data_IF_113224470262
#
_entry.id   IF_113224470262
#
_cell.length_a   1.000
_cell.length_b   1.000
_cell.length_c   1.000
_cell.angle_alpha   90.00
_cell.angle_beta   90.00
_cell.angle_gamma   90.00
#
_symmetry.space_group_name_H-M   'P 1'
#
loop_
_entity.id
_entity.type
_entity.pdbx_description
1 polymer ?
#
# COMPACT_ATOMS: atom_id res chain seq x y z
N UNK A 1 -1.89 -13.81 -18.22
CA UNK A 1 -1.40 -12.79 -18.67
C UNK A 1 0.14 -12.53 -18.12
N UNK A 2 0.48 -12.06 -17.48
CA UNK A 2 2.09 -11.97 -17.17
C UNK A 2 2.43 -13.15 -17.51
N UNK A 3 2.35 -14.40 -17.02
CA UNK A 3 3.25 -15.76 -17.54
C UNK A 3 3.08 -15.62 -19.14
N UNK A 4 1.93 -15.65 -19.47
CA UNK A 4 1.80 -15.59 -21.22
C UNK A 4 2.79 -14.66 -21.89
N UNK A 5 3.09 -13.48 -20.97
CA UNK A 5 3.90 -12.60 -21.60
C UNK A 5 5.28 -13.02 -22.05
N UNK A 6 5.74 -13.73 -20.27
CA UNK A 6 7.14 -14.27 -20.07
C UNK A 6 7.87 -15.27 -21.35
N UNK A 7 6.37 -16.06 -21.06
CA UNK A 7 6.29 -17.31 -22.01
C UNK A 7 6.28 -17.20 -23.78
N UNK A 8 6.02 -15.60 -24.10
CA UNK A 8 5.77 -15.45 -25.23
C UNK A 8 7.26 -14.54 -25.45
N UNK A 9 8.01 -14.01 -24.50
CA UNK A 9 9.10 -13.31 -25.09
C UNK A 9 10.29 -14.38 -24.63
N UNK A 10 10.33 -15.10 -23.84
CA UNK A 10 11.15 -16.38 -24.23
C UNK A 10 11.46 -16.96 -25.37
N UNK A 11 9.99 -17.66 -26.52
CA UNK A 11 9.86 -17.79 -27.59
C UNK A 11 10.52 -17.19 -28.42
N UNK A 12 10.24 -15.67 -28.60
CA UNK A 12 10.85 -14.75 -29.66
C UNK A 12 12.20 -14.76 -28.69
N UNK A 13 12.93 -14.74 -28.20
CA UNK A 13 14.23 -14.86 -27.94
C UNK A 13 14.68 -15.67 -28.49
N UNK A 14 14.29 -16.80 -27.97
CA UNK A 14 15.07 -18.38 -28.68
C UNK A 14 14.79 -17.84 -30.34
N UNK A 15 13.74 -17.86 -31.29
CA UNK A 15 13.86 -17.71 -32.25
C UNK A 15 14.88 -16.41 -32.93
N UNK A 16 15.28 -15.55 -32.34
CA UNK A 16 16.02 -14.56 -32.33
C UNK A 16 17.39 -15.00 -32.21
N UNK A 17 17.61 -15.80 -31.24
CA UNK A 17 18.96 -16.22 -30.62
C UNK A 17 19.59 -18.01 -32.40
N UNK A 18 18.23 -18.30 -32.24
CA UNK A 18 18.88 -19.55 -32.91
C UNK A 18 18.47 -19.08 -34.72
N UNK A 19 17.17 -18.28 -35.26
CA UNK A 19 17.48 -18.83 -36.38
C UNK A 19 17.91 -17.18 -37.02
N UNK A 20 17.95 -16.05 -36.21
CA UNK A 20 18.75 -14.54 -36.75
C UNK A 20 19.43 -13.98 -36.61
N UNK A 21 20.83 -15.27 -35.49
CA UNK A 21 22.22 -15.54 -34.79
C UNK A 21 22.12 -14.07 -34.28
N UNK A 22 21.54 -14.29 -33.25
CA UNK A 22 21.75 -12.79 -32.45
C UNK A 22 21.55 -11.37 -33.06
N UNK A 23 21.15 -11.28 -34.30
CA UNK A 23 21.08 -10.05 -35.05
C UNK A 23 20.67 -9.08 -34.32
N UNK A 24 21.61 -7.90 -33.74
CA UNK A 24 21.19 -6.36 -32.99
C UNK A 24 20.18 -6.15 -33.84
N UNK A 25 20.13 -5.70 -34.94
CA UNK A 25 18.61 -4.85 -35.60
C UNK A 25 17.43 -5.56 -34.96
N UNK A 26 17.26 -7.09 -35.29
CA UNK A 26 16.35 -7.71 -34.80
C UNK A 26 16.24 -7.41 -33.17
N UNK A 27 17.11 -7.59 -32.72
CA UNK A 27 17.22 -7.63 -31.10
C UNK A 27 16.55 -6.10 -30.33
N UNK A 28 17.28 -5.14 -31.30
CA UNK A 28 16.37 -3.59 -31.18
C UNK A 28 14.81 -3.09 -31.41
N UNK A 29 14.75 -3.89 -32.53
CA UNK A 29 13.57 -3.83 -33.18
C UNK A 29 12.09 -4.47 -32.11
N UNK A 30 12.83 -5.97 -31.86
CA UNK A 30 12.25 -6.52 -30.50
C UNK A 30 11.72 -5.82 -29.40
N UNK A 31 12.75 -5.61 -29.03
CA UNK A 31 13.05 -4.43 -27.88
C UNK A 31 11.72 -3.32 -27.98
N UNK A 32 12.18 -2.50 -28.95
CA UNK A 32 11.14 -1.09 -29.41
C UNK A 32 9.56 -1.76 -29.50
N UNK A 33 9.21 -2.88 -29.87
CA UNK A 33 7.77 -3.11 -30.26
C UNK A 33 7.43 -3.56 -28.71
N UNK A 34 8.58 -4.43 -28.16
CA UNK A 34 8.01 -5.26 -26.73
C UNK A 34 7.51 -3.79 -26.05
N UNK A 35 8.13 -3.11 -25.39
CA UNK A 35 7.87 -1.35 -25.12
C UNK A 35 6.83 -0.75 -25.14
N UNK A 36 7.04 -0.54 -26.91
CA UNK A 36 5.11 0.27 -27.46
C UNK A 36 4.19 -0.93 -26.79
N UNK A 37 4.19 -1.86 -26.97
CA UNK A 37 3.15 -2.57 -26.44
C UNK A 37 2.92 -2.62 -25.31
N UNK A 38 3.47 -3.22 -24.23
CA UNK A 38 3.23 -3.20 -23.17
C UNK A 38 2.60 -1.66 -22.41
N UNK A 39 3.39 -0.70 -23.24
CA UNK A 39 2.75 0.37 -22.59
C UNK A 39 1.40 1.22 -23.41
N UNK A 40 0.91 -0.21 -24.41
CA UNK A 40 -0.35 0.81 -24.90
C UNK A 40 -1.63 0.16 -24.32
N UNK A 41 -1.37 -0.19 -23.50
CA UNK A 41 -2.53 -0.60 -22.21
C UNK A 41 -2.08 -0.07 -21.13
N UNK A 42 -3.55 0.79 -20.55
CA UNK A 42 -4.05 2.07 -19.53
C UNK A 42 -3.66 1.33 -18.60
N UNK A 43 -2.94 1.75 -17.44
CA UNK A 43 -2.77 1.03 -16.13
C UNK A 43 -2.32 -0.25 -15.84
N UNK A 44 -1.32 -1.25 -16.14
CA UNK A 44 -0.43 -2.31 -15.89
C UNK A 44 0.62 -2.73 -16.93
N UNK A 45 1.49 -3.37 -16.67
CA UNK A 45 2.82 -2.99 -15.65
C UNK A 45 3.70 -2.87 -16.83
N UNK A 46 4.48 -1.94 -17.24
CA UNK A 46 5.94 -1.76 -17.51
C UNK A 46 6.38 0.00 -16.97
N UNK A 47 5.57 0.32 -15.85
CA UNK A 47 6.71 1.67 -15.27
C UNK A 47 7.40 1.10 -14.30
N UNK A 48 7.83 -0.30 -14.30
CA UNK A 48 9.19 -0.89 -12.92
C UNK A 48 10.30 -0.16 -13.66
N UNK A 49 10.94 -0.29 -15.34
CA UNK A 49 11.97 -1.32 -15.77
C UNK A 49 13.35 -0.03 -15.94
N UNK A 50 12.63 1.42 -15.31
CA UNK A 50 13.54 2.50 -14.99
C UNK A 50 13.54 2.97 -13.61
N UNK A 51 13.16 2.40 -12.36
CA UNK A 51 13.05 2.73 -10.98
C UNK A 51 14.85 3.65 -10.78
N UNK A 52 14.78 5.15 -11.11
CA UNK A 52 15.41 5.91 -10.02
C UNK A 52 15.86 5.55 -8.41
N UNK A 53 17.13 5.90 -8.31
CA UNK A 53 16.72 5.43 -6.23
C UNK A 53 15.57 5.79 -5.44
N UNK A 54 15.13 7.45 -5.91
CA UNK A 54 13.90 8.04 -5.27
C UNK A 54 13.07 7.33 -5.18
N UNK A 55 12.62 5.87 -6.32
CA UNK A 55 11.71 5.26 -6.53
C UNK A 55 11.47 3.89 -5.44
N UNK A 56 12.87 3.22 -5.28
CA UNK A 56 13.02 2.32 -4.29
C UNK A 56 13.03 3.01 -2.79
N UNK A 57 13.07 3.52 -2.42
CA UNK A 57 13.93 4.80 -1.10
C UNK A 57 12.78 4.62 -0.76
N UNK A 58 11.33 4.31 -0.16
CA UNK A 58 9.81 3.89 -0.09
C UNK A 58 10.05 2.42 0.52
N UNK A 59 10.40 1.66 -0.10
CA UNK A 59 10.20 0.43 -0.41
C UNK A 59 11.45 -0.26 1.01
N UNK A 60 12.67 0.51 0.66
CA UNK A 60 14.31 0.36 1.50
C UNK A 60 13.52 1.02 3.22
N UNK A 61 12.45 1.91 3.32
CA UNK A 61 12.58 1.85 4.59
C UNK A 61 11.43 1.65 4.61
N UNK A 62 10.95 0.98 4.23
CA UNK A 62 9.41 -0.18 5.28
C UNK A 62 10.68 -1.38 5.28
N UNK A 63 11.91 -2.16 4.73
CA UNK A 63 12.58 -2.96 5.12
C UNK A 63 13.32 -2.18 6.54
N UNK A 64 14.02 -1.11 6.18
CA UNK A 64 14.37 -0.63 7.72
C UNK A 64 13.43 -0.15 9.29
N UNK A 65 12.16 -0.35 8.84
CA UNK A 65 11.37 -0.08 9.74
C UNK A 65 11.17 -1.56 10.29
N UNK A 66 11.23 -2.43 8.84
CA UNK A 66 10.92 -4.17 10.30
C UNK A 66 11.96 -4.65 11.02
N UNK A 67 13.43 -4.17 10.39
CA UNK A 67 14.90 -4.39 11.29
C UNK A 67 14.65 -3.54 12.67
N UNK A 68 14.05 -2.39 12.69
CA UNK A 68 13.80 -1.50 13.47
C UNK A 68 12.69 -2.38 14.54
N UNK A 69 12.04 -2.59 14.43
CA UNK A 69 10.88 -3.19 15.01
C UNK A 69 11.37 -4.49 15.74
N UNK A 70 12.26 -5.04 15.39
CA UNK A 70 12.79 -6.32 16.00
C UNK A 70 13.48 -5.90 17.34
N UNK A 71 14.22 -4.91 16.58
CA UNK A 71 15.24 -4.78 18.22
C UNK A 71 14.43 -3.96 18.77
N UNK A 72 13.69 -3.16 18.97
CA UNK A 72 12.51 -2.47 19.59
C UNK A 72 11.86 -3.47 20.50
N UNK A 73 11.10 -4.62 19.86
CA UNK A 73 10.63 -5.56 20.52
C UNK A 73 11.55 -6.22 21.37
N UNK A 74 12.79 -6.73 21.24
CA UNK A 74 13.69 -7.06 22.01
C UNK A 74 13.94 -6.53 23.30
N UNK A 75 14.28 -5.11 23.20
CA UNK A 75 14.04 -4.84 24.16
C UNK A 75 12.64 -4.27 25.07
N UNK A 76 11.93 -4.10 24.48
CA UNK A 76 10.62 -4.56 24.94
C UNK A 76 9.93 -5.40 26.04
N UNK A 77 10.76 -7.01 25.63
CA UNK A 77 10.51 -8.27 26.28
C UNK A 77 11.48 -8.14 27.36
N UNK A 78 12.52 -7.49 27.45
CA UNK A 78 13.31 -7.20 28.61
C UNK A 78 13.04 -6.20 29.59
N UNK A 79 12.39 -5.48 29.05
CA UNK A 79 11.46 -4.55 30.00
C UNK A 79 10.35 -5.22 30.57
N UNK A 80 9.36 -5.91 30.06
CA UNK A 80 8.28 -6.67 30.23
C UNK A 80 8.75 -7.74 31.25
N UNK A 81 10.08 -8.35 31.42
CA UNK A 81 10.49 -9.18 32.29
C UNK A 81 10.92 -8.54 33.40
N UNK A 82 11.20 -7.29 33.54
CA UNK A 82 11.50 -6.70 34.78
C UNK A 82 10.45 -6.55 34.94
N UNK A 83 9.58 -6.19 34.72
CA UNK A 83 7.94 -6.13 35.30
C UNK A 83 7.11 -6.91 36.35
N UNK A 84 7.57 -7.91 35.67
CA UNK A 84 6.97 -9.18 36.36
C UNK A 84 5.85 -8.97 35.75
N UNK A 85 5.17 -8.47 35.15
CA UNK A 85 3.46 -8.40 34.53
C UNK A 85 3.31 -9.83 34.23
N UNK A 86 2.23 -10.48 35.07
CA UNK A 86 1.70 -11.88 35.02
C UNK A 86 0.51 -12.03 33.48
N UNK A 87 0.83 -12.31 32.29
CA UNK A 87 0.36 -12.25 31.02
C UNK A 87 0.10 -13.46 30.32
N UNK A 88 -0.88 -13.75 30.25
CA UNK A 88 -0.52 -15.35 29.33
C UNK A 88 -0.88 -14.89 27.62
N UNK A 89 -0.71 -13.39 27.28
CA UNK A 89 -0.69 -13.00 25.45
C UNK A 89 0.81 -12.12 25.39
N UNK A 90 0.92 -13.20 24.63
CA UNK A 90 2.29 -13.17 24.10
C UNK A 90 2.26 -11.77 22.88
N UNK A 91 2.39 -10.66 23.08
CA UNK A 91 1.98 -9.36 22.19
C UNK A 91 3.30 -9.36 21.83
N UNK A 92 3.63 -9.49 19.96
CA UNK A 92 4.54 -8.42 19.33
C UNK A 92 3.99 -7.17 18.34
N UNK A 93 4.99 -6.42 18.24
CA UNK A 93 4.26 -5.29 17.47
C UNK A 93 5.45 -4.52 16.38
N UNK A 94 5.38 -3.89 15.62
CA UNK A 94 5.76 -3.44 14.30
C UNK A 94 5.57 -2.27 13.87
N UNK A 95 6.88 -0.96 14.46
CA UNK A 95 6.43 0.29 14.30
C UNK A 95 7.02 0.32 12.33
N UNK A 96 5.93 1.07 12.29
CA UNK A 96 5.67 1.56 10.81
C UNK A 96 5.93 2.82 10.45
N UNK A 97 6.46 3.48 9.64
CA UNK A 97 6.91 5.15 9.58
C UNK A 97 5.72 5.60 8.79
N UNK A 98 4.94 6.27 9.03
CA UNK A 98 3.86 6.83 7.76
C UNK A 98 3.99 7.32 6.72
N UNK A 99 5.12 8.00 6.74
CA UNK A 99 5.79 8.19 4.91
C UNK A 99 6.37 6.90 3.98
N UNK A 100 6.61 6.07 5.02
CA UNK A 100 7.59 4.85 3.38
C UNK A 100 6.04 3.95 3.96
N UNK A 101 4.76 3.77 4.36
CA UNK A 101 3.61 2.85 4.00
C UNK A 101 2.55 3.35 3.41
N UNK A 102 1.88 2.26 2.96
CA UNK A 102 0.72 2.79 2.58
C UNK A 102 0.03 3.83 3.95
N UNK A 103 -1.37 4.45 2.95
CA UNK A 103 -2.11 5.09 4.21
C UNK A 103 -3.06 4.04 4.17
N UNK A 104 -3.33 3.44 6.04
CA UNK A 104 -3.92 2.69 6.13
C UNK A 104 -5.40 3.48 6.72
N UNK A 105 -6.73 3.15 6.58
CA UNK A 105 -7.44 3.97 7.21
C UNK A 105 -7.80 3.07 8.15
N UNK A 106 -7.47 3.98 9.48
CA UNK A 106 -8.07 3.73 10.88
C UNK A 106 -9.21 3.45 11.24
N UNK A 107 -9.76 1.93 11.98
CA UNK A 107 -11.09 1.73 12.04
C UNK A 107 -10.81 1.30 13.37
N UNK A 108 -11.70 2.43 14.25
CA UNK A 108 -12.40 1.99 15.75
C UNK A 108 -12.68 0.49 15.98
N UNK A 109 -12.19 -0.10 17.03
CA UNK A 109 -12.86 -1.31 17.23
C UNK A 109 -12.71 -1.61 18.92
N UNK A 110 -13.61 -2.15 19.33
CA UNK A 110 -13.49 -2.57 21.07
C UNK A 110 -12.86 -3.96 20.96
N UNK A 111 -11.30 -3.38 22.01
CA UNK A 111 -10.35 -4.88 22.18
C UNK A 111 -10.63 -4.89 23.51
N UNK A 112 -10.75 -6.11 23.98
CA UNK A 112 -10.68 -7.19 25.20
C UNK A 112 -9.52 -6.20 25.70
N UNK A 113 -9.95 -5.84 27.42
CA UNK A 113 -9.35 -5.30 28.47
C UNK A 113 -8.09 -5.51 28.78
N UNK A 114 -7.32 -6.96 28.44
CA UNK A 114 -6.28 -7.27 28.69
C UNK A 114 -5.50 -7.01 27.11
N UNK A 115 -5.86 -6.80 25.72
CA UNK A 115 -5.34 -6.29 25.19
C UNK A 115 -4.86 -4.63 25.30
N UNK A 116 -6.25 -4.23 25.25
CA UNK A 116 -5.96 -2.62 25.41
C UNK A 116 -5.14 -1.99 26.69
N UNK A 117 -4.45 -3.40 27.82
CA UNK A 117 -3.84 -2.42 29.08
C UNK A 117 -1.97 -3.18 27.93
N UNK A 118 -1.90 -3.72 27.46
CA UNK A 118 -0.69 -4.36 26.66
C UNK A 118 -0.73 -3.74 25.51
N UNK A 119 -0.88 -2.65 25.00
CA UNK A 119 -1.11 -1.60 23.64
C UNK A 119 -0.80 -0.22 25.03
N UNK A 120 -1.32 -0.03 26.16
CA UNK A 120 -0.67 1.39 26.65
C UNK A 120 0.30 1.21 27.26
N UNK A 121 0.85 -0.29 28.05
CA UNK A 121 2.42 -0.60 28.81
C UNK A 121 3.23 -0.20 27.34
N UNK A 122 3.03 -1.17 25.97
CA UNK A 122 4.28 -0.90 25.19
C UNK A 122 3.81 0.90 24.60
N UNK A 123 2.87 1.38 24.33
CA UNK A 123 2.64 3.09 23.94
C UNK A 123 3.69 3.50 25.08
N UNK A 124 3.74 3.29 26.52
CA UNK A 124 4.30 4.46 27.25
C UNK A 124 5.84 3.95 27.79
N UNK A 125 6.06 2.82 26.78
CA UNK A 125 7.29 2.57 27.26
C UNK A 125 7.84 3.04 25.48
N UNK A 126 7.25 3.00 24.29
CA UNK A 126 7.64 3.11 23.19
C UNK A 126 7.94 5.03 23.29
N UNK A 127 7.18 5.70 23.95
CA UNK A 127 6.65 7.05 24.13
C UNK A 127 7.87 8.06 24.67
N UNK A 128 8.47 6.87 26.26
CA UNK A 128 9.47 7.18 26.84
C UNK A 128 11.05 7.31 26.37
N UNK A 129 11.31 6.38 25.56
CA UNK A 129 12.83 6.43 24.36
C UNK A 129 12.22 7.25 23.44
N UNK A 130 11.23 7.50 22.69
CA UNK A 130 11.29 8.35 21.64
C UNK A 130 10.34 9.39 21.40
N UNK A 131 10.66 10.71 22.08
CA UNK A 131 10.16 11.68 22.20
C UNK A 131 9.65 12.75 21.20
N UNK A 132 8.86 13.12 21.10
CA UNK A 132 8.18 14.21 20.00
C UNK A 132 7.67 12.79 19.15
N UNK A 133 7.54 11.88 19.22
CA UNK A 133 6.86 10.93 17.87
C UNK A 133 4.85 10.63 18.71
N UNK A 134 4.31 10.47 17.77
CA UNK A 134 3.04 10.04 17.96
C UNK A 134 2.64 8.73 17.49
N UNK A 135 1.90 7.54 18.68
CA UNK A 135 1.44 6.51 18.12
C UNK A 135 -0.10 6.41 17.29
N UNK A 136 -0.12 5.60 16.32
CA UNK A 136 -1.89 5.27 15.87
C UNK A 136 -2.14 3.60 15.69
N UNK A 137 -2.72 3.17 16.19
CA UNK A 137 -2.29 1.61 15.80
C UNK A 137 -3.45 1.07 14.93
N UNK A 138 -3.09 0.45 13.83
CA UNK A 138 -4.19 -0.16 12.75
C UNK A 138 -4.99 -1.36 12.85
N UNK A 139 -5.47 -1.44 13.35
CA UNK A 139 -6.09 -2.29 13.52
C UNK A 139 -6.44 -3.29 11.76
N UNK A 140 -6.64 -3.26 11.23
CA UNK A 140 -6.88 -3.41 9.56
C UNK A 140 -5.39 -4.64 9.69
N UNK A 141 -4.16 -4.18 9.80
CA UNK A 141 -3.31 -5.25 9.80
C UNK A 141 -2.74 -6.20 11.00
N UNK A 142 -3.47 -6.58 11.77
CA UNK A 142 -3.08 -6.75 13.05
C UNK A 142 -3.69 -8.19 13.02
N UNK A 143 -2.90 -9.68 13.23
CA UNK A 143 -3.10 -10.71 13.49
C UNK A 143 -2.97 -11.62 14.56
N UNK A 144 -3.59 -12.24 15.05
CA UNK A 144 -3.67 -13.39 16.38
C UNK A 144 -3.57 -14.30 16.27
N UNK A 145 -2.73 -15.73 17.46
CA UNK A 145 -2.94 -17.25 17.31
C UNK A 145 -3.93 -17.38 18.28
N UNK A 146 -4.53 -17.77 18.12
CA UNK A 146 -5.59 -18.77 19.17
C UNK A 146 -5.64 -19.66 19.40
N UNK A 147 -6.07 -20.13 20.55
CA UNK A 147 -5.95 -21.60 20.76
C UNK A 147 -7.02 -21.83 21.00
N UNK A 148 -7.54 -23.07 20.20
CA UNK A 148 -9.35 -23.14 19.92
C UNK A 148 -9.36 -24.59 20.95
N UNK A 149 -10.33 -24.51 21.37
CA UNK A 149 -10.48 -26.06 22.43
C UNK A 149 -11.63 -26.82 20.93
N UNK A 150 -11.25 -27.96 20.61
CA UNK A 150 -12.79 -28.50 19.80
C UNK A 150 -12.92 -30.12 20.26
N UNK A 151 -13.93 -30.71 20.22
CA UNK A 151 -14.06 -32.12 20.39
C UNK A 151 -13.54 -32.94 19.72
N UNK A 152 -12.70 -33.02 19.03
CA UNK A 152 -11.44 -33.61 18.26
C UNK A 152 -9.99 -33.33 18.64
N UNK A 153 -9.77 -32.51 19.66
CA UNK A 153 -8.41 -31.61 20.28
C UNK A 153 -8.21 -30.12 20.32
N UNK A 154 -7.56 -30.01 20.42
CA UNK A 154 -6.64 -28.71 20.57
C UNK A 154 -5.77 -28.14 19.34
N UNK A 155 -6.43 -27.31 18.52
CA UNK A 155 -5.87 -26.57 17.67
C UNK A 155 -5.20 -24.97 17.68
N UNK A 156 -4.40 -24.77 17.07
CA UNK A 156 -4.03 -23.67 16.45
C UNK A 156 -4.47 -22.77 15.57
N UNK A 157 -5.36 -21.48 15.63
CA UNK A 157 -5.76 -20.46 14.68
C UNK A 157 -5.36 -19.36 14.39
N UNK A 158 -4.77 -19.44 13.33
CA UNK A 158 -3.83 -17.62 12.57
C UNK A 158 -5.03 -17.14 11.92
N UNK A 159 -5.17 -16.19 12.65
CA UNK A 159 -6.64 -15.37 12.49
C UNK A 159 -6.15 -13.83 12.36
N UNK A 160 -7.11 -13.22 11.10
CA UNK A 160 -7.12 -11.22 11.67
C UNK A 160 -7.10 -10.58 13.17
N UNK A 161 -7.13 -9.89 13.62
CA UNK A 161 -7.00 -9.02 14.89
C UNK A 161 -9.12 -9.12 14.73
N UNK A 162 -10.10 -8.55 13.56
CA UNK A 162 -11.30 -8.70 13.47
C UNK A 162 -11.58 -10.23 13.93
N UNK A 163 -11.34 -11.00 13.24
CA UNK A 163 -11.81 -12.44 13.36
C UNK A 163 -11.36 -12.75 14.53
N UNK A 164 -10.58 -12.83 15.42
CA UNK A 164 -10.55 -12.78 17.12
C UNK A 164 -11.29 -12.28 17.81
N UNK A 165 -11.87 -10.96 17.43
CA UNK A 165 -12.81 -10.24 18.65
C UNK A 165 -14.20 -10.73 18.31
N UNK A 166 -14.59 -11.58 17.07
CA UNK A 166 -15.54 -12.23 16.79
C UNK A 166 -15.75 -13.64 17.29
N UNK A 167 -14.35 -14.30 17.29
CA UNK A 167 -14.21 -15.82 17.64
C UNK A 167 -14.24 -15.77 19.50
N UNK A 168 -13.44 -14.68 20.24
CA UNK A 168 -13.62 -14.14 21.44
C UNK A 168 -15.14 -14.36 22.26
N UNK A 169 -16.31 -14.10 21.50
CA UNK A 169 -17.71 -14.24 21.82
C UNK A 169 -17.99 -15.27 22.10
N UNK A 170 -17.45 -16.06 21.34
CA UNK A 170 -17.90 -17.36 21.70
C UNK A 170 -17.81 -18.16 22.77
N UNK A 171 -16.29 -17.69 23.32
CA UNK A 171 -16.75 -18.03 24.74
C UNK A 171 -17.37 -17.92 26.21
N UNK A 172 -18.33 -16.96 25.85
CA UNK A 172 -19.58 -16.52 26.22
C UNK A 172 -20.67 -16.70 26.07
N UNK A 173 -20.97 -17.48 24.74
CA UNK A 173 -22.22 -17.91 23.98
C UNK A 173 -22.12 -18.55 23.31
N UNK A 174 -22.89 -19.13 22.70
CA UNK A 174 -22.72 -20.45 21.21
C UNK A 174 -23.63 -19.51 20.08
N UNK A 175 -24.27 -18.73 20.25
CA UNK A 175 -25.26 -18.06 19.39
C UNK A 175 -25.61 -16.60 19.35
N UNK A 176 -24.82 -15.41 18.45
CA UNK A 176 -25.00 -14.20 18.48
C UNK A 176 -25.66 -13.66 17.08
N UNK A 177 -26.74 -12.63 17.13
CA UNK A 177 -27.24 -11.72 15.96
C UNK A 177 -25.87 -10.96 15.81
N UNK A 178 -26.28 -10.84 14.11
CA UNK A 178 -25.36 -9.99 13.55
C UNK A 178 -25.22 -8.42 13.85
N UNK A 179 -25.93 -8.11 14.53
CA UNK A 179 -26.31 -6.81 15.25
C UNK A 179 -25.42 -6.40 16.50
N UNK A 180 -25.56 -7.99 17.56
CA UNK A 180 -25.17 -8.13 18.65
C UNK A 180 -23.32 -8.14 18.48
N UNK A 181 -23.11 -9.06 17.33
CA UNK A 181 -21.76 -9.12 16.99
C UNK A 181 -20.99 -7.58 16.81
N UNK A 182 -22.03 -6.27 15.97
CA UNK A 182 -21.39 -5.61 15.37
C UNK A 182 -21.35 -4.47 16.88
N UNK A 183 -22.26 -4.38 17.61
CA UNK A 183 -22.69 -4.06 18.55
C UNK A 183 -20.91 -4.19 19.69
N UNK A 184 -20.85 -5.58 20.17
CA UNK A 184 -19.71 -6.11 20.57
C UNK A 184 -18.76 -5.71 20.07
N UNK A 185 -18.06 -5.78 18.99
CA UNK A 185 -17.02 -5.45 18.38
C UNK A 185 -16.91 -4.12 17.77
N UNK A 186 -17.58 -3.49 17.38
CA UNK A 186 -17.38 -1.70 17.31
C UNK A 186 -16.78 -2.25 15.64
N UNK A 187 -17.13 -3.16 15.19
CA UNK A 187 -16.65 -3.65 13.63
C UNK A 187 -17.27 -2.63 12.42
N UNK A 188 -17.22 -1.67 12.04
CA UNK A 188 -18.01 -1.08 10.36
C UNK A 188 -18.56 -2.57 9.67
N UNK A 189 -19.57 -2.97 10.14
CA UNK A 189 -19.93 -3.79 8.90
C UNK A 189 -21.05 -3.30 8.07
N UNK A 190 -20.04 -2.56 7.19
CA UNK A 190 -20.78 -2.52 5.97
C UNK A 190 -21.21 -3.58 4.76
N UNK A 191 -22.32 -3.57 4.61
CA UNK A 191 -22.64 -4.84 4.23
C UNK A 191 -22.64 -5.48 2.89
N UNK A 192 -21.17 -6.15 3.21
CA UNK A 192 -21.04 -7.46 2.37
C UNK A 192 -19.66 -7.64 2.90
N UNK A 193 -19.20 -7.59 4.37
CA UNK A 193 -18.19 -8.28 5.41
C UNK A 193 -18.29 -9.66 5.50
N UNK A 194 -18.19 -10.17 4.55
CA UNK A 194 -17.93 -11.90 4.33
C UNK A 194 -17.13 -12.45 5.61
N UNK A 195 -16.95 -11.48 6.24
CA UNK A 195 -16.11 -11.97 7.94
C UNK A 195 -16.68 -12.93 8.43
N UNK A 196 -17.92 -12.28 9.00
CA UNK A 196 -19.47 -12.92 9.88
C UNK A 196 -19.88 -14.21 8.74
N UNK A 197 -19.77 -13.83 7.41
CA UNK A 197 -21.12 -15.22 7.06
C UNK A 197 -20.09 -16.14 6.42
N UNK A 198 -18.73 -16.27 6.07
CA UNK A 198 -17.84 -16.70 5.59
C UNK A 198 -17.26 -18.04 6.67
N UNK A 199 -16.78 -17.22 7.83
CA UNK A 199 -15.83 -17.82 9.09
C UNK A 199 -16.54 -18.94 10.15
N UNK A 200 -17.95 -17.84 10.46
CA UNK A 200 -18.88 -18.80 10.88
C UNK A 200 -19.61 -20.29 10.48
N UNK A 201 -19.86 -19.78 9.41
CA UNK A 201 -20.75 -20.58 8.58
C UNK A 201 -19.49 -22.47 8.55
N UNK A 202 -18.12 -21.33 7.73
CA UNK A 202 -17.12 -22.91 7.68
C UNK A 202 -16.74 -23.41 9.12
N UNK A 203 -16.13 -22.40 10.28
CA UNK A 203 -16.12 -23.36 11.06
C UNK A 203 -16.92 -24.02 11.85
N UNK A 204 -18.22 -23.35 12.30
CA UNK A 204 -19.11 -24.27 12.94
C UNK A 204 -19.62 -25.22 12.23
N UNK A 205 -20.08 -25.22 10.65
CA UNK A 205 -20.77 -26.29 10.06
C UNK A 205 -19.90 -27.54 9.47
N UNK A 206 -18.22 -27.02 9.06
CA UNK A 206 -18.11 -28.03 8.35
C UNK A 206 -16.54 -28.57 8.97
N UNK A 207 -16.10 -28.10 9.79
CA UNK A 207 -15.05 -28.71 11.11
C UNK A 207 -13.96 -29.20 10.04
N UNK A 208 -13.52 -28.71 8.64
CA UNK A 208 -12.67 -28.14 7.55
C UNK A 208 -11.57 -27.78 7.67
N UNK A 209 -10.02 -27.48 7.52
CA UNK A 209 -9.34 -26.57 7.32
C UNK A 209 -9.58 -25.39 5.94
N UNK A 210 -9.34 -24.17 5.99
CA UNK A 210 -9.75 -23.02 4.72
C UNK A 210 -9.41 -23.10 3.97
N UNK A 211 -9.58 -23.38 2.96
CA UNK A 211 -8.80 -22.86 1.08
C UNK A 211 -9.01 -21.48 0.95
N UNK A 212 -7.58 -21.48 0.84
CA UNK A 212 -7.75 -19.88 0.54
C UNK A 212 -8.38 -18.76 -0.40
N UNK A 213 -8.99 -18.18 0.04
CA UNK A 213 -10.34 -17.10 -0.56
C UNK A 213 -10.22 -15.79 -0.35
N UNK A 214 -10.44 -15.59 -1.87
CA UNK A 214 -9.75 -14.09 -2.47
C UNK A 214 -11.20 -13.18 -3.07
N UNK A 215 -11.18 -12.37 -1.93
CA UNK A 215 -12.68 -11.42 -2.66
C UNK A 215 -12.11 -9.79 -1.99
N UNK A 216 -11.61 -10.02 -0.91
CA UNK A 216 -10.87 -7.92 -0.71
C UNK A 216 -10.06 -7.55 -1.46
N UNK A 217 -9.71 -8.09 -2.75
CA UNK A 217 -9.10 -7.39 -3.86
C UNK A 217 -9.22 -6.54 -4.80
N UNK A 218 -10.96 -5.70 -4.93
CA UNK A 218 -11.22 -5.01 -5.55
C UNK A 218 -11.48 -3.92 -5.44
N UNK A 219 -11.99 -3.25 -4.19
CA UNK A 219 -12.44 -2.26 -3.76
C UNK A 219 -10.71 -1.32 -3.27
N UNK A 220 -10.31 -2.09 -2.85
CA UNK A 220 -8.79 -1.76 -2.24
C UNK A 220 -7.81 -1.98 -3.44
N UNK A 221 -8.15 -2.32 -4.47
CA UNK A 221 -7.50 -2.57 -6.01
C UNK A 221 -7.79 -1.05 -6.25
N UNK A 222 -9.27 0.00 -6.25
CA UNK A 222 -9.42 1.04 -7.03
C UNK A 222 -9.36 2.05 -6.24
N UNK A 223 -9.35 2.13 -4.82
CA UNK A 223 -8.80 3.34 -4.18
C UNK A 223 -7.61 3.16 -4.30
N UNK A 224 -6.93 2.14 -4.53
CA UNK A 224 -5.08 2.21 -4.28
C UNK A 224 -4.45 3.28 -5.61
N UNK A 225 -5.79 2.50 -6.81
CA UNK A 225 -4.82 3.05 -8.19
C UNK A 225 -5.81 4.90 -8.37
N UNK A 226 -6.40 5.03 -7.56
CA UNK A 226 -6.91 6.20 -7.27
C UNK A 226 -5.99 7.51 -6.87
N UNK A 227 -5.22 7.15 -5.47
CA UNK A 227 -4.27 7.76 -4.95
C UNK A 227 -3.37 7.66 -6.42
N UNK A 228 -3.00 6.61 -6.85
CA UNK A 228 -1.86 7.04 -7.86
C UNK A 228 -2.04 7.86 -8.91
N UNK A 229 -3.32 8.03 -9.09
CA UNK A 229 -3.52 9.62 -10.06
C UNK A 229 -3.48 10.95 -9.78
N UNK A 230 -3.64 10.69 -8.48
CA UNK A 230 -3.83 12.22 -7.46
C UNK A 230 -2.21 12.52 -7.34
N UNK A 231 -1.49 11.25 -6.98
CA UNK A 231 0.21 11.51 -6.46
C UNK A 231 0.72 12.20 -8.07
N UNK A 232 0.54 11.50 -9.23
CA UNK A 232 0.98 11.96 -10.58
C UNK A 232 0.66 13.04 -10.36
N UNK A 233 -0.60 13.64 -10.33
CA UNK A 233 -0.79 15.23 -10.51
C UNK A 233 0.19 16.36 -10.34
N UNK A 234 0.42 15.66 -8.72
CA UNK A 234 1.41 16.37 -7.59
C UNK A 234 2.81 16.38 -8.69
N UNK A 235 3.36 15.56 -8.92
CA UNK A 235 4.28 15.02 -9.30
C UNK A 235 4.25 16.04 -11.01
N UNK A 236 3.32 15.52 -11.70
CA UNK A 236 3.64 17.22 -13.32
C UNK A 236 3.64 18.28 -11.78
N UNK A 237 2.73 18.77 -11.64
CA UNK A 237 2.85 19.96 -10.88
C UNK A 237 4.46 20.65 -10.10
N UNK A 238 5.04 19.52 -9.24
CA UNK A 238 5.99 20.12 -8.71
C UNK A 238 7.30 20.07 -9.46
N UNK A 239 6.95 18.97 -11.08
CA UNK A 239 8.15 19.32 -12.05
C UNK A 239 7.86 20.49 -13.11
N UNK A 240 6.88 20.64 -13.11
CA UNK A 240 6.49 22.29 -13.92
C UNK A 240 7.33 23.58 -12.89
N UNK A 241 6.79 23.30 -11.73
CA UNK A 241 7.11 24.47 -10.94
C UNK A 241 8.68 24.55 -10.80
N UNK A 242 9.33 23.33 -10.38
CA UNK A 242 10.80 23.31 -10.38
C UNK A 242 11.44 23.89 -12.36
N UNK A 243 11.02 23.62 -13.25
CA UNK A 243 11.40 23.96 -14.12
C UNK A 243 11.25 25.25 -14.36
N UNK A 244 10.17 25.78 -14.48
CA UNK A 244 9.73 27.25 -14.61
C UNK A 244 10.22 28.12 -13.40
N UNK A 245 11.05 27.78 -12.11
CA UNK A 245 11.28 28.26 -11.38
C UNK A 245 12.84 28.80 -11.69
N UNK A 246 12.92 27.96 -12.60
CA UNK A 246 14.95 27.40 -12.86
C UNK A 246 15.01 28.41 -14.16
N UNK A 247 14.20 27.91 -15.30
CA UNK A 247 14.30 28.94 -16.56
C UNK A 247 13.78 30.29 -16.97
N UNK A 248 12.67 30.70 -15.84
CA UNK A 248 11.89 31.80 -15.47
C UNK A 248 10.85 32.01 -16.98
N UNK A 249 11.42 31.95 -17.79
CA UNK A 249 10.35 31.76 -18.89
C UNK A 249 10.50 30.97 -20.01
N UNK A 250 9.67 30.16 -20.70
CA UNK A 250 10.03 29.04 -21.34
C UNK A 250 8.48 29.00 -22.43
N UNK A 251 8.68 28.46 -23.72
CA UNK A 251 7.88 28.13 -24.40
C UNK A 251 6.78 27.31 -24.13
N UNK A 252 5.49 26.77 -24.72
CA UNK A 252 4.91 25.51 -24.61
C UNK A 252 5.61 24.05 -24.14
N UNK A 253 6.26 24.53 -25.92
CA UNK A 253 6.56 22.63 -26.60
C UNK A 253 7.96 22.63 -26.12
N UNK A 254 8.57 23.60 -25.51
CA UNK A 254 9.94 23.19 -24.33
C UNK A 254 9.37 22.76 -22.99
N UNK A 255 8.79 23.40 -22.44
CA UNK A 255 7.79 22.93 -21.41
C UNK A 255 7.33 21.49 -21.35
N UNK A 256 6.56 21.11 -22.46
CA UNK A 256 6.04 19.79 -22.06
C UNK A 256 7.14 18.65 -22.58
N UNK A 257 8.07 19.34 -23.36
CA UNK A 257 9.03 18.37 -23.73
C UNK A 257 10.18 18.34 -22.00
N UNK A 258 10.65 19.14 -21.56
CA UNK A 258 11.23 19.21 -20.41
C UNK A 258 10.45 18.24 -19.48
N UNK A 259 9.14 18.28 -19.27
CA UNK A 259 8.29 17.92 -18.08
C UNK A 259 7.98 16.28 -18.58
N UNK A 260 8.00 15.68 -20.05
CA UNK A 260 8.14 14.48 -20.17
C UNK A 260 9.82 13.96 -20.19
N UNK A 261 10.73 14.23 -20.34
CA UNK A 261 12.05 14.61 -19.86
C UNK A 261 12.02 14.02 -18.43
N UNK A 262 11.42 14.62 -17.79
CA UNK A 262 11.55 14.40 -15.78
C UNK A 262 10.68 13.82 -15.60
N UNK A 263 9.27 12.83 -16.23
CA UNK A 263 8.11 12.07 -15.36
C UNK A 263 9.09 11.02 -15.87
N UNK A 264 8.53 9.70 -15.65
CA UNK A 264 9.17 8.32 -15.30
C UNK A 264 7.38 7.67 -16.03
N UNK A 265 6.52 8.74 -16.14
CA UNK A 265 5.15 7.77 -16.31
C UNK A 265 4.60 8.68 -17.77
N UNK A 266 4.15 7.87 -18.20
CA UNK A 266 2.83 8.49 -19.64
C UNK A 266 2.03 9.43 -19.50
N UNK A 267 2.24 11.27 -19.52
CA UNK A 267 1.01 12.36 -19.30
C UNK A 267 0.20 12.41 -20.56
N UNK A 268 -0.97 12.54 -20.31
CA UNK A 268 -2.03 12.52 -21.48
C UNK A 268 -1.80 13.81 -21.45
N UNK A 269 -1.59 14.83 -22.74
CA UNK A 269 -1.80 16.53 -23.16
C UNK A 269 -2.90 17.35 -22.30
N UNK A 270 -3.84 16.55 -22.66
CA UNK A 270 -5.04 16.89 -22.18
C UNK A 270 -5.03 17.65 -19.94
N UNK A 271 -4.59 16.45 -19.46
CA UNK A 271 -4.47 16.62 -18.07
C UNK A 271 -3.23 17.06 -17.95
N UNK A 272 -1.81 17.50 -18.64
CA UNK A 272 -0.97 18.31 -18.72
C UNK A 272 -1.70 20.27 -18.85
N UNK A 273 -2.64 19.81 -19.91
CA UNK A 273 -2.82 21.21 -19.78
C UNK A 273 -3.98 21.72 -19.10
N UNK A 274 -4.69 20.85 -18.44
CA UNK A 274 -5.25 21.13 -17.06
C UNK A 274 -4.45 21.86 -15.89
N UNK A 275 -3.44 21.46 -15.61
CA UNK A 275 -2.05 21.17 -14.60
C UNK A 275 -1.79 22.58 -14.45
N UNK A 276 -0.93 23.06 -15.71
CA UNK A 276 -1.11 24.70 -16.49
C UNK A 276 -1.67 24.82 -16.19
N UNK A 277 -2.86 25.23 -16.55
CA UNK A 277 -4.06 26.18 -16.05
C UNK A 277 -4.26 26.15 -14.51
N UNK A 278 -4.50 25.07 -13.77
CA UNK A 278 -4.49 25.44 -12.62
C UNK A 278 -3.13 25.73 -11.68
N UNK A 279 -2.41 25.97 -12.62
CA UNK A 279 -1.39 26.41 -12.43
C UNK A 279 -0.97 27.71 -12.31
N UNK A 280 -1.38 28.61 -13.07
CA UNK A 280 -1.78 29.63 -13.35
C UNK A 280 -2.92 30.41 -12.67
N UNK A 281 -3.79 29.70 -12.50
CA UNK A 281 -5.07 30.06 -11.50
C UNK A 281 -4.68 30.62 -10.11
N UNK A 282 -3.45 29.85 -9.69
CA UNK A 282 -2.42 29.54 -8.55
C UNK A 282 -1.74 30.82 -8.31
N UNK A 283 -1.28 31.61 -9.23
CA UNK A 283 -0.34 32.90 -9.51
C UNK A 283 1.44 32.06 -9.47
N UNK A 284 1.17 30.94 -9.83
CA UNK A 284 2.90 30.02 -10.13
C UNK A 284 3.50 30.62 -11.11
N UNK A 285 2.48 31.16 -12.29
CA UNK A 285 3.18 31.33 -13.45
C UNK A 285 2.14 32.22 -14.37
N UNK A 286 2.73 32.84 -15.19
CA UNK A 286 1.60 33.41 -16.78
C UNK A 286 1.64 33.20 -18.12
N UNK A 287 1.06 33.54 -18.51
CA UNK A 287 1.29 33.15 -20.06
C UNK A 287 1.80 34.96 -20.60
N UNK A 288 2.57 35.13 -20.91
CA UNK A 288 3.28 35.83 -21.58
C UNK A 288 1.63 37.30 -22.41
N UNK A 289 2.33 38.31 -22.18
CA UNK A 289 1.14 39.12 -22.84
C UNK A 289 0.71 39.37 -24.20
N UNK A 290 2.44 38.87 -24.62
CA UNK A 290 2.47 39.22 -26.78
C UNK A 290 2.11 38.01 -26.91
N UNK A 291 2.55 36.93 -26.32
CA UNK A 291 2.78 35.21 -27.19
C UNK A 291 1.64 34.80 -25.97
N UNK A 292 0.76 33.95 -26.23
CA UNK A 292 0.20 33.02 -25.81
C UNK A 292 0.90 31.40 -25.17
N UNK A 293 1.80 31.54 -26.44
CA UNK A 293 2.68 30.03 -26.28
C UNK A 293 3.97 30.23 -25.19
N UNK A 294 3.74 31.19 -24.90
CA UNK A 294 4.99 31.28 -23.66
C UNK A 294 4.39 32.13 -22.37
N UNK A 295 5.29 31.08 -21.40
CA UNK A 295 5.17 31.25 -19.51
C UNK A 295 5.91 31.85 -19.29
N UNK A 296 5.83 32.68 -17.92
CA UNK A 296 6.32 33.36 -17.14
C UNK A 296 6.34 32.79 -15.60
N UNK A 297 7.41 32.68 -15.02
CA UNK A 297 7.03 32.47 -13.49
C UNK A 297 7.29 33.75 -12.35
N UNK A 298 6.25 33.34 -11.97
CA UNK A 298 5.71 34.87 -10.68
C UNK A 298 6.23 34.72 -9.51
N UNK A 299 6.68 34.02 -8.92
CA UNK A 299 6.53 32.69 -7.67
C UNK A 299 8.11 33.40 -7.20
#
# INVERSE_FOLDING_TARGET
MVQELLDFKDKVDHIIDICFLKNEKFINAMKEAFETFINKRPNKPAELIECGAAFTSKLEGMFKDMELSKDIMIQFKQYMQNQNVPGNIELTVNILTMGYWPTYVPMEVHLPPEMVKLQEIFKTFYLGKHSGRKLQWQSTLGHCVLKAEFKEGKKELQVSLFQTLVLLMFNEGEEFSLEEIKQATGIGLTERSYVCRLFLCHIYIYKTPIRKFSTFKVEEQASTTERVFQDRQYQIDAAIVRIMKMRKTLSHNLLVSEVYNQLKFPVKPADLKKRIESLIDRDYMERDKENPNQYNYIA
#
